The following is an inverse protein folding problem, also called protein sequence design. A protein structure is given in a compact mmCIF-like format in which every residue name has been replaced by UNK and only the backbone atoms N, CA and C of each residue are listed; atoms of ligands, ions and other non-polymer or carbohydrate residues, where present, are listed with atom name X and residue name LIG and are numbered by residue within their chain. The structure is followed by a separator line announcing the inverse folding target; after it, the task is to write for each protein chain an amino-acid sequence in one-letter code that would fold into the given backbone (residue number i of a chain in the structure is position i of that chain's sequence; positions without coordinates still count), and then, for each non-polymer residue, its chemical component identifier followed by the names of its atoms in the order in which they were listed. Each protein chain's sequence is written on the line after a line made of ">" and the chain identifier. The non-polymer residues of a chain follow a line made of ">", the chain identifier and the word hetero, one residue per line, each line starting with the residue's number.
data_IF_582176393497
#
_entry.id   IF_582176393497
#
_cell.length_a   1.000
_cell.length_b   1.000
_cell.length_c   1.000
_cell.angle_alpha   90.00
_cell.angle_beta   90.00
_cell.angle_gamma   90.00
#
_symmetry.space_group_name_H-M   'P 1'
#
loop_
_entity.id
_entity.type
_entity.pdbx_description
1 polymer ?
#
# COMPACT_ATOMS: atom_id res chain seq x y z
N UNK A 1 13.97 12.01 -14.35
CA UNK A 1 12.98 12.11 -15.59
C UNK A 1 13.67 12.17 -17.16
N UNK A 2 14.23 13.74 -16.93
CA UNK A 2 14.73 14.39 -18.38
C UNK A 2 16.17 13.46 -18.32
N UNK A 3 17.13 13.07 -17.81
CA UNK A 3 18.14 12.58 -18.17
C UNK A 3 18.02 11.46 -18.93
N UNK A 4 17.57 10.31 -18.76
CA UNK A 4 16.63 9.08 -18.77
C UNK A 4 15.56 9.36 -20.09
N UNK A 5 15.41 10.33 -20.19
CA UNK A 5 13.88 10.68 -21.89
C UNK A 5 15.10 10.81 -23.19
N UNK A 6 16.26 11.02 -22.93
CA UNK A 6 17.27 11.04 -24.56
C UNK A 6 16.97 9.51 -24.78
N UNK A 7 17.44 8.71 -24.10
CA UNK A 7 16.84 7.53 -24.84
C UNK A 7 15.94 6.38 -24.75
N UNK A 8 14.97 6.71 -24.04
CA UNK A 8 14.09 6.23 -23.07
C UNK A 8 12.82 7.00 -23.15
N UNK A 9 12.43 7.64 -24.18
CA UNK A 9 11.49 8.78 -24.58
C UNK A 9 9.86 8.11 -24.54
N UNK A 10 10.04 6.86 -25.00
CA UNK A 10 8.66 6.27 -24.46
C UNK A 10 7.98 5.66 -23.54
N UNK A 11 9.27 5.47 -22.66
CA UNK A 11 8.92 4.90 -21.09
C UNK A 11 8.84 6.08 -20.51
N UNK A 12 9.71 6.99 -20.55
CA UNK A 12 9.33 8.48 -19.96
C UNK A 12 7.41 8.71 -19.96
N UNK A 13 7.22 8.74 -21.27
CA UNK A 13 5.67 8.96 -21.54
C UNK A 13 4.72 8.02 -20.70
N UNK A 14 5.27 6.70 -20.99
CA UNK A 14 4.34 5.81 -20.49
C UNK A 14 4.45 6.25 -18.96
N UNK A 15 5.51 5.90 -18.25
CA UNK A 15 5.75 6.00 -16.80
C UNK A 15 4.66 7.33 -16.12
N UNK A 16 4.81 8.58 -16.74
CA UNK A 16 4.00 9.54 -16.28
C UNK A 16 2.44 9.03 -16.17
N UNK A 17 1.71 8.23 -17.03
CA UNK A 17 0.57 7.51 -16.87
C UNK A 17 0.54 6.66 -15.89
N UNK A 18 1.41 6.01 -15.53
CA UNK A 18 1.32 4.58 -14.60
C UNK A 18 0.66 4.85 -13.49
N UNK A 19 0.22 3.50 -12.78
CA UNK A 19 -0.41 3.88 -11.24
C UNK A 19 0.46 4.75 -10.33
N UNK A 20 1.91 4.15 -10.44
CA UNK A 20 3.10 4.49 -9.67
C UNK A 20 2.65 5.79 -9.87
N UNK A 21 2.79 6.82 -11.40
CA UNK A 21 3.03 8.15 -11.30
C UNK A 21 2.02 8.88 -10.74
N UNK A 22 0.84 8.47 -10.93
CA UNK A 22 -0.59 9.22 -11.15
C UNK A 22 -1.40 8.60 -9.83
N UNK A 23 -1.02 7.57 -9.00
CA UNK A 23 -2.46 7.13 -8.25
C UNK A 23 -3.70 7.49 -8.43
N UNK A 24 -4.11 7.30 -9.70
CA UNK A 24 -5.12 8.01 -10.45
C UNK A 24 -6.47 7.12 -10.08
N UNK A 25 -6.17 5.53 -10.31
CA UNK A 25 -7.37 4.84 -9.39
C UNK A 25 -7.73 4.81 -7.95
N UNK A 26 -6.56 5.12 -7.08
CA UNK A 26 -6.80 4.99 -5.88
C UNK A 26 -6.96 6.46 -5.35
N UNK A 27 -6.88 7.43 -6.13
CA UNK A 27 -7.36 8.59 -5.56
C UNK A 27 -8.46 8.83 -6.08
N UNK A 28 -9.55 8.67 -7.56
CA UNK A 28 -10.77 9.07 -7.25
C UNK A 28 -11.54 8.12 -6.95
N UNK A 29 -11.14 6.54 -6.45
CA UNK A 29 -11.67 5.69 -5.47
C UNK A 29 -12.19 6.20 -4.13
N UNK A 30 -10.92 6.58 -3.44
CA UNK A 30 -11.11 7.05 -2.36
C UNK A 30 -11.77 8.41 -1.96
N UNK A 31 -11.64 9.50 -3.31
CA UNK A 31 -12.44 10.38 -3.08
C UNK A 31 -14.08 10.29 -3.45
N UNK A 32 -14.67 9.44 -4.20
CA UNK A 32 -15.76 9.12 -4.75
C UNK A 32 -16.57 8.24 -3.30
N UNK A 33 -15.30 7.56 -2.20
CA UNK A 33 -16.37 6.72 -1.67
C UNK A 33 -16.28 7.87 0.00
N UNK A 34 -15.66 8.79 0.06
CA UNK A 34 -15.63 9.62 0.80
C UNK A 34 -16.89 11.10 0.71
N UNK A 35 -17.75 10.99 -0.82
CA UNK A 35 -18.24 11.88 -0.89
C UNK A 35 -18.01 13.45 -1.63
N UNK A 36 -16.66 13.47 -2.05
CA UNK A 36 -16.06 14.22 -2.55
C UNK A 36 -15.94 14.29 -3.98
N UNK A 37 -16.72 13.36 -4.68
CA UNK A 37 -16.92 13.22 -6.18
C UNK A 37 -17.83 12.42 -6.39
N UNK A 38 -18.74 12.43 -7.38
CA UNK A 38 -19.89 11.74 -7.91
C UNK A 38 -19.46 10.24 -8.49
N UNK A 39 -18.32 10.32 -9.33
CA UNK A 39 -17.88 9.07 -9.93
C UNK A 39 -16.04 8.80 -9.63
N UNK A 40 -16.06 7.90 -9.79
CA UNK A 40 -14.33 7.32 -9.44
C UNK A 40 -14.02 6.81 -10.83
N UNK A 41 -14.52 6.79 -12.30
CA UNK A 41 -14.27 6.15 -13.17
C UNK A 41 -15.30 7.50 -13.98
N UNK A 42 -14.52 7.72 -15.48
CA UNK A 42 -13.15 7.89 -15.98
C UNK A 42 -12.59 8.76 -14.37
N UNK A 43 -10.74 8.73 -13.94
CA UNK A 43 -10.23 9.10 -13.07
C UNK A 43 -10.58 10.45 -13.59
N UNK A 44 -10.72 11.14 -12.90
CA UNK A 44 -10.70 13.08 -12.76
C UNK A 44 -8.90 13.41 -12.11
N UNK A 45 -8.87 12.87 -11.17
CA UNK A 45 -7.84 13.60 -10.43
C UNK A 45 -6.74 12.43 -10.44
N UNK A 46 -4.95 13.24 -10.64
CA UNK A 46 -3.50 12.36 -9.95
C UNK A 46 -2.90 13.65 -9.07
N UNK A 47 -2.01 12.37 -8.81
CA UNK A 47 -0.69 13.28 -7.88
C UNK A 47 0.29 13.97 -8.79
N UNK A 48 0.30 13.17 -9.79
CA UNK A 48 1.45 14.29 -10.87
C UNK A 48 1.00 15.30 -11.51
N UNK A 49 -0.70 15.51 -11.62
CA UNK A 49 -1.07 16.29 -12.48
C UNK A 49 -1.03 16.48 -13.78
N UNK A 50 -1.05 14.91 -14.65
CA UNK A 50 -1.63 14.07 -15.84
C UNK A 50 -2.88 14.44 -15.98
N UNK A 51 -3.10 14.14 -15.36
CA UNK A 51 -5.31 14.68 -15.02
C UNK A 51 -5.21 15.88 -13.97
N UNK A 52 -6.28 16.19 -13.12
CA UNK A 52 -6.36 17.51 -12.65
C UNK A 52 -5.85 17.24 -11.39
N UNK A 53 -4.78 18.19 -11.16
CA UNK A 53 -3.82 17.86 -10.01
C UNK A 53 -4.73 17.28 -8.85
N UNK A 54 -4.55 16.79 -7.43
CA UNK A 54 -4.78 16.61 -6.51
C UNK A 54 -5.00 17.68 -5.21
N UNK A 55 -6.18 18.52 -5.10
CA UNK A 55 -6.41 19.96 -4.25
C UNK A 55 -5.62 19.84 -3.40
N UNK A 56 -4.32 21.14 -2.98
CA UNK A 56 -4.36 21.39 -1.47
C UNK A 56 -5.05 22.15 -1.12
N UNK A 57 -6.41 21.84 -0.25
CA UNK A 57 -7.08 22.56 0.68
C UNK A 57 -7.20 22.07 1.86
N UNK A 58 -7.39 23.25 2.57
CA UNK A 58 -7.15 23.27 4.22
C UNK A 58 -8.64 22.17 4.37
N UNK A 59 -8.54 21.26 5.30
CA UNK A 59 -9.30 20.28 5.66
C UNK A 59 -10.50 20.91 6.45
N UNK A 60 -11.43 20.52 6.22
CA UNK A 60 -12.43 20.93 6.83
C UNK A 60 -13.44 19.97 7.98
N UNK A 61 -13.08 19.83 8.97
CA UNK A 61 -13.04 19.18 10.33
C UNK A 61 -14.23 18.59 10.27
N UNK A 62 -15.29 18.69 9.78
CA UNK A 62 -17.10 18.94 9.76
C UNK A 62 -17.25 18.11 8.91
N UNK A 63 -16.52 17.34 7.88
CA UNK A 63 -16.74 16.60 6.54
C UNK A 63 -16.21 15.85 6.23
N UNK A 64 -16.41 14.51 6.16
CA UNK A 64 -15.40 13.56 5.45
C UNK A 64 -14.96 14.23 4.14
N UNK A 65 -15.96 14.43 3.20
CA UNK A 65 -15.51 14.77 1.86
C UNK A 65 -14.33 16.08 1.50
N UNK A 66 -14.86 17.39 2.96
CA UNK A 66 -13.80 18.18 3.12
C UNK A 66 -12.28 17.88 3.48
N UNK A 67 -12.12 16.17 3.75
CA UNK A 67 -11.04 15.50 4.65
C UNK A 67 -9.84 14.87 3.55
N UNK A 68 -10.52 14.79 2.25
CA UNK A 68 -10.12 13.13 2.05
C UNK A 68 -8.84 13.90 1.41
N UNK A 69 -8.60 15.01 1.11
CA UNK A 69 -7.57 15.46 -0.31
C UNK A 69 -6.31 15.53 0.55
N UNK A 70 -6.77 15.87 2.14
CA UNK A 70 -5.29 15.97 3.02
C UNK A 70 -4.93 14.54 3.64
N UNK A 71 -6.24 13.44 3.71
CA UNK A 71 -5.75 12.51 4.59
C UNK A 71 -4.58 11.87 3.25
N UNK A 72 -5.16 11.84 1.91
CA UNK A 72 -4.28 11.27 0.45
C UNK A 72 -2.96 11.92 0.32
N UNK A 73 -3.13 13.44 0.86
CA UNK A 73 -1.67 13.86 0.77
C UNK A 73 -0.40 13.55 1.84
N UNK A 74 -1.31 13.19 3.12
CA UNK A 74 -0.25 13.23 4.43
C UNK A 74 -0.10 11.92 4.82
N UNK A 75 -1.10 10.68 3.96
CA UNK A 75 -0.62 9.32 4.33
C UNK A 75 -0.89 8.20 3.86
N UNK A 76 -1.41 8.94 2.66
CA UNK A 76 -1.71 7.44 1.12
C UNK A 76 -0.43 7.89 0.54
N UNK A 77 -0.04 9.12 -0.05
CA UNK A 77 0.82 9.18 -0.94
C UNK A 77 2.63 9.62 -0.73
N UNK A 78 2.75 8.79 0.62
CA UNK A 78 4.43 8.59 0.52
C UNK A 78 5.25 8.08 -0.23
N UNK A 79 4.55 6.28 -0.55
CA UNK A 79 5.01 5.61 -0.99
C UNK A 79 4.99 5.81 -2.55
N UNK A 80 4.94 7.52 -2.96
CA UNK A 80 4.78 7.84 -4.69
C UNK A 80 5.87 8.30 -5.04
N UNK A 81 6.21 7.78 -6.26
CA UNK A 81 7.42 7.70 -7.12
C UNK A 81 8.34 9.23 -7.15
N UNK A 82 7.75 10.67 -6.94
CA UNK A 82 7.89 11.70 -7.25
C UNK A 82 8.64 12.32 -5.66
N UNK A 83 7.97 11.41 -4.63
CA UNK A 83 8.03 12.01 -3.58
C UNK A 83 9.33 11.05 -2.90
N UNK A 84 10.69 12.31 -1.92
CA UNK A 84 11.80 11.46 -1.70
C UNK A 84 11.19 10.17 -0.20
N UNK A 85 11.95 9.34 -0.17
CA UNK A 85 11.91 8.31 0.53
C UNK A 85 12.73 8.90 1.52
N UNK A 86 11.79 8.16 2.40
CA UNK A 86 12.18 8.82 3.94
C UNK A 86 13.32 7.78 4.72
N UNK A 87 14.15 9.15 5.24
CA UNK A 87 15.48 8.68 5.55
C UNK A 87 15.07 7.50 6.97
N UNK A 88 14.93 6.74 6.91
CA UNK A 88 14.74 5.61 8.00
C UNK A 88 15.42 3.98 7.60
N UNK A 89 15.42 3.17 7.91
CA UNK A 89 15.65 1.77 7.31
C UNK A 89 14.54 1.29 6.83
N UNK A 90 15.08 0.54 5.86
CA UNK A 90 13.59 -0.01 5.04
C UNK A 90 12.91 0.76 3.94
N UNK A 91 13.14 2.28 4.36
CA UNK A 91 12.37 2.77 3.33
C UNK A 91 13.54 4.33 2.38
N UNK A 92 14.48 3.66 2.61
CA UNK A 92 15.26 4.64 1.86
C UNK A 92 15.11 4.28 0.38
N UNK A 93 14.62 5.30 -0.56
CA UNK A 93 14.77 5.36 -2.14
C UNK A 93 14.88 6.35 -2.76
N UNK A 94 15.44 6.46 -3.87
CA UNK A 94 15.17 7.56 -4.59
C UNK A 94 14.30 8.11 -5.50
N UNK A 95 13.62 9.31 -6.33
CA UNK A 95 12.70 9.61 -7.34
C UNK A 95 12.63 9.19 -8.29
N UNK A 96 11.64 9.41 -9.18
CA UNK A 96 11.52 9.00 -10.56
C UNK A 96 12.23 7.73 -10.64
N UNK A 97 12.70 7.64 -11.66
CA UNK A 97 13.31 6.42 -12.57
C UNK A 97 14.17 5.41 -11.67
N UNK A 98 14.86 6.41 -11.14
CA UNK A 98 16.02 5.92 -9.79
C UNK A 98 15.14 5.72 -8.48
N UNK A 99 13.99 5.43 -8.25
CA UNK A 99 13.27 5.08 -7.39
C UNK A 99 13.30 3.78 -7.60
N UNK A 100 13.18 3.04 -8.72
CA UNK A 100 13.54 1.28 -8.43
C UNK A 100 14.65 1.43 -9.13
N UNK A 101 15.00 2.03 -10.43
CA UNK A 101 16.52 1.42 -11.07
C UNK A 101 17.66 1.61 -9.79
N UNK A 102 18.06 2.41 -9.04
CA UNK A 102 18.69 2.59 -8.03
C UNK A 102 18.30 1.50 -6.79
N UNK A 103 19.31 0.44 -6.58
CA UNK A 103 19.07 -0.30 -5.70
C UNK A 103 19.71 0.21 -4.04
N UNK A 104 18.73 0.05 -3.29
CA UNK A 104 18.97 0.31 -1.67
C UNK A 104 19.28 -0.92 -1.31
N UNK A 105 19.85 -0.93 -0.35
CA UNK A 105 19.61 -1.75 0.78
C UNK A 105 18.35 -1.21 2.08
N UNK A 106 18.03 -2.07 3.13
CA UNK A 106 17.48 -1.93 3.86
C UNK A 106 18.14 -1.09 5.12
N UNK A 107 19.65 -1.45 4.92
CA UNK A 107 20.20 -0.19 5.95
C UNK A 107 20.53 1.36 5.80
N UNK A 108 20.51 1.12 4.13
CA UNK A 108 20.35 2.57 3.59
C UNK A 108 21.68 3.06 3.31
N UNK A 109 22.94 1.62 3.33
CA UNK A 109 24.92 1.37 3.52
C UNK A 109 25.10 1.45 1.81
N UNK A 110 26.09 2.76 1.52
CA UNK A 110 26.60 2.22 0.36
C UNK A 110 27.58 1.20 0.17
N UNK A 111 27.75 0.41 -0.35
CA UNK A 111 28.33 -1.16 -0.70
C UNK A 111 29.15 -1.43 -2.30
N UNK A 112 29.56 -0.31 -2.63
CA UNK A 112 30.79 0.25 -3.79
C UNK A 112 31.74 0.89 -3.24
N UNK A 113 32.32 0.66 -4.56
CA UNK A 113 33.49 1.23 -4.25
C UNK A 113 33.84 2.74 -4.92
N UNK A 114 32.92 3.47 -5.19
CA UNK A 114 33.22 5.24 -5.44
C UNK A 114 33.96 5.42 -4.29
N UNK A 115 35.09 5.94 -4.04
CA UNK A 115 35.82 6.66 -3.05
C UNK A 115 35.17 8.02 -2.31
N UNK A 116 34.67 8.46 -3.03
CA UNK A 116 33.96 9.74 -3.18
C UNK A 116 32.71 9.76 -1.87
N UNK A 117 31.89 8.39 -1.96
CA UNK A 117 30.87 8.31 -0.98
C UNK A 117 31.15 7.49 0.44
N UNK A 118 30.88 8.93 1.27
CA UNK A 118 31.39 7.88 2.92
C UNK A 118 30.45 6.43 3.25
N UNK A 119 30.82 5.55 3.02
CA UNK A 119 30.50 3.90 3.61
C UNK A 119 30.17 4.24 5.54
N UNK A 120 30.01 5.12 6.39
CA UNK A 120 29.45 5.09 7.14
C UNK A 120 28.31 5.69 7.41
N UNK A 121 27.78 6.78 6.69
CA UNK A 121 26.81 7.12 6.13
C UNK A 121 25.16 6.63 5.61
N UNK A 122 24.33 6.87 5.81
CA UNK A 122 22.59 5.84 5.91
C UNK A 122 22.63 7.25 4.53
N UNK A 123 21.72 6.36 3.59
CA UNK A 123 20.46 7.05 2.85
C UNK A 123 21.14 7.25 1.28
N UNK A 124 22.61 5.89 1.35
CA UNK A 124 22.61 6.11 -0.21
C UNK A 124 22.39 4.67 -1.01
N UNK A 125 22.36 4.77 -2.14
CA UNK A 125 21.93 3.50 -2.92
C UNK A 125 22.84 2.66 -2.86
N UNK A 126 22.63 1.38 -2.49
CA UNK A 126 23.68 -0.02 -2.45
C UNK A 126 25.17 0.09 -3.23
N UNK A 127 25.20 1.14 -4.69
CA UNK A 127 26.27 1.06 -5.49
C UNK A 127 26.01 2.26 -6.43
N UNK A 128 26.86 2.89 -6.75
CA UNK A 128 26.62 3.85 -8.13
C UNK A 128 26.19 3.03 -9.11
N UNK A 129 25.10 3.32 -9.59
CA UNK A 129 24.83 3.13 -11.05
C UNK A 129 23.19 2.17 -10.73
N UNK A 130 22.89 2.33 -12.46
CA UNK A 130 21.07 2.00 -12.49
C UNK A 130 20.85 0.55 -13.05
N UNK A 131 20.35 -0.10 -12.78
CA UNK A 131 20.15 -1.46 -12.92
C UNK A 131 18.45 -1.84 -13.15
N UNK A 132 18.32 -2.69 -14.56
CA UNK A 132 17.03 -3.07 -14.83
C UNK A 132 16.60 -4.65 -13.58
N UNK A 133 17.38 -5.02 -13.44
CA UNK A 133 17.60 -6.06 -12.42
C UNK A 133 17.01 -5.89 -11.05
N UNK A 134 16.03 -5.67 -11.13
CA UNK A 134 15.26 -5.22 -9.59
C UNK A 134 15.08 -6.06 -8.59
N UNK A 135 15.56 -6.49 -7.24
CA UNK A 135 15.35 -6.93 -6.53
C UNK A 135 13.45 -6.80 -5.64
N UNK A 136 13.35 -7.86 -5.08
CA UNK A 136 11.92 -7.94 -4.01
C UNK A 136 12.10 -6.59 -3.07
N UNK A 137 13.13 -6.76 -2.60
CA UNK A 137 13.32 -5.86 -1.92
C UNK A 137 13.23 -4.13 -1.84
N UNK A 138 13.74 -3.98 -3.26
CA UNK A 138 13.18 -2.27 -3.69
C UNK A 138 12.00 -2.11 -4.00
N UNK A 139 11.07 -3.18 -4.47
CA UNK A 139 9.61 -3.74 -4.21
C UNK A 139 8.86 -2.85 -2.81
N UNK A 140 9.25 -3.85 -2.06
CA UNK A 140 9.30 -3.21 -0.55
C UNK A 140 9.38 -2.01 0.40
N UNK A 141 10.19 -1.52 -0.20
CA UNK A 141 10.68 -0.09 0.32
C UNK A 141 9.04 1.01 0.32
N UNK A 142 8.22 0.13 -0.51
CA UNK A 142 6.40 1.25 -0.59
C UNK A 142 5.71 -0.11 -0.45
N UNK A 143 6.33 -1.22 -1.14
CA UNK A 143 4.98 -2.22 -0.97
C UNK A 143 5.08 -3.53 0.74
N UNK A 144 5.59 -2.67 1.40
CA UNK A 144 5.92 -2.97 2.72
C UNK A 144 4.70 -3.55 3.60
N UNK A 145 3.30 -2.99 3.25
CA UNK A 145 1.89 -3.12 4.09
C UNK A 145 1.06 -4.36 3.62
N UNK A 146 0.10 -4.32 4.29
CA UNK A 146 -1.06 -5.22 4.23
C UNK A 146 -2.06 -4.97 2.92
N UNK A 147 -1.45 -4.34 2.24
CA UNK A 147 -2.27 -3.90 0.80
C UNK A 147 -1.76 -3.81 -0.44
N UNK A 148 -0.45 -3.98 -0.68
CA UNK A 148 0.86 -3.53 -1.53
C UNK A 148 1.76 -4.73 -2.33
N UNK A 149 1.43 -6.02 -1.14
CA UNK A 149 2.45 -6.97 -1.63
C UNK A 149 3.63 -7.82 -0.65
N UNK A 150 3.10 -7.22 0.44
CA UNK A 150 4.54 -8.05 1.32
C UNK A 150 4.32 -8.99 1.54
N UNK A 151 2.80 -9.63 1.52
CA UNK A 151 2.31 -11.62 1.55
C UNK A 151 3.18 -12.14 0.62
N UNK A 152 3.77 -11.20 -0.45
CA UNK A 152 4.25 -12.29 -1.26
C UNK A 152 5.84 -12.90 -0.30
N UNK A 153 6.72 -12.01 0.51
CA UNK A 153 7.77 -12.63 1.49
C UNK A 153 7.19 -13.20 2.68
N UNK A 154 6.16 -13.22 2.95
CA UNK A 154 5.44 -13.95 4.18
C UNK A 154 5.22 -12.54 5.32
N UNK A 155 5.10 -11.78 5.13
CA UNK A 155 4.86 -10.87 6.12
C UNK A 155 3.67 -10.11 6.27
N UNK A 156 2.86 -9.86 7.16
CA UNK A 156 1.76 -9.31 7.51
C UNK A 156 1.75 -8.31 8.70
N UNK A 157 1.91 -7.05 8.19
CA UNK A 157 2.14 -6.24 9.05
C UNK A 157 0.80 -5.90 10.11
N UNK A 158 1.54 -6.02 11.26
CA UNK A 158 0.95 -6.40 12.81
C UNK A 158 0.04 -5.01 13.07
N UNK A 159 -1.15 -5.66 13.73
CA UNK A 159 -2.10 -3.97 14.25
C UNK A 159 -1.36 -3.09 14.91
N UNK A 160 -1.84 -1.96 15.00
CA UNK A 160 -1.32 -1.39 15.53
C UNK A 160 -1.41 -1.06 16.77
N UNK A 161 -2.64 -1.83 17.55
CA UNK A 161 -2.09 -1.65 19.13
C UNK A 161 -0.88 -2.34 19.57
N UNK A 162 -0.34 -1.77 20.81
CA UNK A 162 0.98 -1.83 21.04
C UNK A 162 1.23 -3.50 21.77
N UNK A 163 -0.42 -4.60 21.38
CA UNK A 163 0.59 -5.60 22.04
C UNK A 163 0.90 -6.57 20.76
N UNK A 164 0.09 -5.81 20.01
CA UNK A 164 1.03 -6.63 18.46
C UNK A 164 2.21 -6.32 17.90
N UNK A 165 2.75 -5.38 18.79
CA UNK A 165 4.06 -4.66 18.11
C UNK A 165 5.09 -4.89 19.60
N UNK A 166 5.07 -6.17 19.92
CA UNK A 166 6.03 -6.68 21.23
C UNK A 166 7.12 -6.19 20.66
N UNK A 167 7.87 -6.67 19.30
CA UNK A 167 9.49 -6.13 18.95
C UNK A 167 9.55 -4.52 19.70
N UNK A 168 8.64 -3.74 19.10
CA UNK A 168 9.05 -2.53 19.29
C UNK A 168 9.10 -2.48 20.78
N UNK A 169 8.09 -3.33 21.48
CA UNK A 169 8.18 -2.79 22.76
C UNK A 169 9.41 -2.99 23.94
N UNK A 170 10.22 -3.89 23.00
CA UNK A 170 11.65 -4.50 23.44
C UNK A 170 12.60 -3.73 22.48
N UNK A 171 12.54 -3.19 22.49
CA UNK A 171 13.40 -1.87 21.26
C UNK A 171 13.67 -1.99 20.33
N UNK A 172 13.09 -3.30 19.54
CA UNK A 172 13.89 -3.51 17.93
C UNK A 172 13.05 -2.14 17.33
N UNK A 173 13.87 -2.07 15.94
CA UNK A 173 13.31 -1.00 15.20
C UNK A 173 13.04 -1.94 14.17
N UNK A 174 11.49 -1.89 14.24
CA UNK A 174 11.05 -2.26 12.84
C UNK A 174 11.36 -2.00 11.02
N UNK A 175 12.04 -2.46 10.55
CA UNK A 175 12.62 -2.19 8.97
C UNK A 175 11.55 -1.59 8.32
N UNK A 176 10.06 -1.41 8.76
CA UNK A 176 9.80 -0.61 7.36
C UNK A 176 8.26 0.40 8.70
N UNK A 177 8.94 0.56 9.96
CA UNK A 177 8.16 1.60 10.79
C UNK A 177 7.29 1.15 11.33
N UNK A 178 6.92 -0.40 11.41
CA UNK A 178 5.87 -1.00 12.01
C UNK A 178 5.93 -2.53 11.76
N UNK A 179 6.24 -3.82 13.20
CA UNK A 179 6.40 -4.53 13.49
C UNK A 179 5.24 -5.38 11.98
N UNK A 180 5.36 -6.83 12.22
CA UNK A 180 5.07 -7.76 11.12
C UNK A 180 4.80 -9.64 12.15
N UNK A 181 3.78 -9.82 11.59
CA UNK A 181 3.85 -11.24 12.22
C UNK A 181 4.26 -11.92 10.60
N UNK A 182 5.00 -13.08 11.22
CA UNK A 182 5.96 -13.64 9.81
C UNK A 182 4.79 -15.04 9.72
N UNK A 183 4.26 -15.27 8.44
CA UNK A 183 3.46 -16.12 7.85
C UNK A 183 3.93 -16.50 6.78
N UNK A 184 3.30 -18.10 6.20
CA UNK A 184 3.99 -18.50 5.24
C UNK A 184 4.17 -17.88 3.83
N UNK A 185 5.16 -17.95 3.02
CA UNK A 185 5.43 -17.04 2.13
C UNK A 185 4.57 -17.79 1.09
N UNK A 186 4.75 -17.12 -0.10
CA UNK A 186 4.26 -17.70 -1.32
C UNK A 186 5.76 -18.75 -2.11
N UNK A 187 5.08 -19.79 -2.40
CA UNK A 187 5.93 -20.72 -3.43
C UNK A 187 6.70 -19.98 -4.28
N UNK A 188 6.25 -19.18 -5.42
CA UNK A 188 7.37 -18.35 -6.29
C UNK A 188 8.61 -17.81 -5.86
N UNK A 189 7.88 -17.09 -4.76
CA UNK A 189 8.65 -16.51 -3.54
C UNK A 189 10.21 -17.83 -3.19
N UNK A 190 9.33 -18.26 -2.48
CA UNK A 190 10.81 -19.43 -2.32
C UNK A 190 11.33 -20.51 -3.20
N UNK A 191 10.76 -20.23 -4.54
CA UNK A 191 11.43 -20.09 -5.50
C UNK A 191 12.91 -19.80 -6.42
N UNK A 192 12.49 -18.42 -5.54
CA UNK A 192 13.39 -17.47 -6.03
C UNK A 192 12.91 -16.51 -6.93
N UNK A 193 11.59 -16.67 -7.78
CA UNK A 193 10.70 -15.31 -8.59
C UNK A 193 10.70 -13.96 -8.07
N UNK A 194 10.83 -13.11 -8.41
CA UNK A 194 11.10 -11.65 -8.15
C UNK A 194 9.50 -11.29 -8.84
N UNK A 195 9.55 -10.03 -7.94
CA UNK A 195 8.31 -9.53 -8.41
C UNK A 195 7.95 -9.14 -9.48
N UNK A 196 9.34 -8.54 -10.35
CA UNK A 196 8.87 -8.22 -11.96
C UNK A 196 8.96 -9.49 -12.87
N UNK A 197 9.26 -10.77 -12.23
CA UNK A 197 9.02 -11.76 -13.09
C UNK A 197 7.51 -12.14 -13.19
N UNK A 198 6.85 -11.58 -12.28
CA UNK A 198 4.94 -11.58 -13.05
C UNK A 198 4.74 -10.25 -13.19
N UNK A 199 4.91 -9.13 -12.78
CA UNK A 199 4.60 -7.60 -13.13
C UNK A 199 5.30 -7.29 -14.23
N UNK A 200 4.58 -7.45 -15.36
CA UNK A 200 5.59 -7.24 -16.35
C UNK A 200 5.95 -5.31 -16.71
N UNK A 201 6.73 -5.02 -17.66
CA UNK A 201 7.05 -3.25 -18.00
C UNK A 201 5.89 -2.50 -18.05
N UNK A 202 5.18 -3.32 -19.07
CA UNK A 202 3.45 -1.82 -19.14
C UNK A 202 2.40 -2.32 -17.95
N UNK A 203 2.45 -2.72 -16.92
CA UNK A 203 2.30 -2.99 -15.07
C UNK A 203 2.66 -2.00 -14.75
N UNK A 204 4.39 -1.89 -14.44
CA UNK A 204 5.09 -0.99 -13.61
C UNK A 204 5.02 0.71 -14.26
N UNK A 205 5.73 0.37 -15.90
CA UNK A 205 5.54 1.80 -16.15
C UNK A 205 4.92 2.08 -16.93
N UNK A 206 3.62 1.52 -17.24
CA UNK A 206 2.27 1.79 -17.87
C UNK A 206 2.53 1.58 -19.25
N UNK A 207 1.26 1.62 -19.96
CA UNK A 207 0.98 1.15 -21.59
C UNK A 207 0.70 2.32 -22.26
N UNK A 208 0.57 3.29 -21.95
CA UNK A 208 0.37 4.83 -22.51
C UNK A 208 -1.18 5.08 -22.35
N UNK A 209 -1.71 3.92 -21.09
CA UNK A 209 -3.32 4.64 -20.49
C UNK A 209 -2.95 5.00 -19.33
N UNK A 210 -3.77 6.25 -18.84
CA UNK A 210 -3.90 6.26 -17.22
C UNK A 210 -5.42 5.64 -16.99
N UNK A 211 -4.96 4.13 -16.14
CA UNK A 211 -6.07 3.72 -15.65
C UNK A 211 -6.37 3.79 -13.78
N UNK A 212 -8.03 4.12 -14.32
CA UNK A 212 -8.93 4.26 -13.36
C UNK A 212 -9.49 3.21 -12.33
N UNK A 213 -8.37 1.91 -12.00
CA UNK A 213 -8.61 1.52 -10.93
C UNK A 213 -7.36 0.39 -11.11
N UNK A 214 -6.98 -0.05 -9.88
CA UNK A 214 -6.01 -1.26 -9.93
C UNK A 214 -5.69 -2.25 -11.09
N UNK A 215 -7.06 -2.68 -11.09
CA UNK A 215 -7.59 -3.89 -11.84
C UNK A 215 -7.24 -3.66 -13.34
N UNK A 216 -7.31 -2.32 -14.01
CA UNK A 216 -6.93 -2.65 -15.28
C UNK A 216 -5.70 -2.09 -15.05
N UNK A 217 -4.64 -1.62 -14.02
CA UNK A 217 -3.26 -1.72 -14.44
C UNK A 217 -2.87 -3.06 -14.81
N UNK A 218 -3.11 -3.99 -13.75
CA UNK A 218 -2.47 -5.54 -13.45
C UNK A 218 -3.24 -6.29 -14.28
N UNK A 219 -2.08 -7.11 -15.15
CA UNK A 219 -2.79 -7.99 -16.32
C UNK A 219 -1.91 -9.24 -15.95
N UNK A 220 -1.10 -9.22 -14.94
CA UNK A 220 -0.75 -10.84 -14.44
C UNK A 220 -1.66 -11.46 -14.35
N UNK A 221 -1.39 -13.19 -15.14
CA UNK A 221 -2.11 -14.13 -15.01
C UNK A 221 -1.68 -15.70 -14.89
N UNK A 222 -1.60 -16.35 -13.70
CA UNK A 222 -1.15 -17.56 -13.14
C UNK A 222 -1.19 -18.91 -14.47
N UNK A 223 -1.77 -18.23 -15.64
CA UNK A 223 -2.12 -18.73 -17.35
C UNK A 223 -1.00 -18.46 -18.21
N UNK A 224 -0.30 -17.56 -18.05
CA UNK A 224 1.22 -17.18 -18.03
C UNK A 224 2.15 -18.23 -18.33
N UNK A 225 2.86 -18.65 -17.17
CA UNK A 225 3.51 -20.14 -17.08
C UNK A 225 3.02 -20.91 -16.22
N UNK A 226 1.71 -20.98 -16.04
CA UNK A 226 0.95 -22.69 -15.85
C UNK A 226 -0.27 -22.61 -16.88
N UNK A 227 0.11 -23.86 -17.89
CA UNK A 227 -0.83 -24.35 -18.92
C UNK A 227 -2.17 -24.64 -18.45
N UNK A 228 -2.76 -24.00 -17.60
CA UNK A 228 -3.99 -24.70 -16.87
C UNK A 228 -3.35 -25.73 -15.86
N UNK A 229 -5.23 -26.44 -16.54
CA UNK A 229 -5.35 -27.89 -15.40
C UNK A 229 -4.44 -28.90 -15.93
N UNK A 230 -3.74 -28.43 -16.68
CA UNK A 230 -2.69 -29.42 -17.57
C UNK A 230 -1.48 -29.00 -17.71
N UNK A 231 -0.94 -28.28 -16.63
CA UNK A 231 0.78 -28.08 -16.29
C UNK A 231 0.83 -29.44 -15.55
N UNK A 232 2.71 -29.94 -15.43
CA UNK A 232 2.97 -30.96 -15.00
C UNK A 232 3.22 -30.28 -13.67
N UNK A 233 3.00 -30.78 -12.23
CA UNK A 233 2.60 -30.47 -11.06
C UNK A 233 1.33 -30.27 -10.78
N UNK A 234 0.68 -29.12 -11.58
CA UNK A 234 -0.97 -29.17 -11.93
C UNK A 234 -1.84 -30.14 -12.01
N UNK A 235 -1.26 -31.16 -12.77
CA UNK A 235 -1.80 -32.33 -13.76
C UNK A 235 -3.38 -32.17 -13.01
N UNK A 236 -4.16 -33.38 -13.67
CA UNK A 236 -5.79 -33.63 -13.39
C UNK A 236 -5.23 -35.04 -12.47
N UNK A 237 -4.49 -34.92 -11.42
CA UNK A 237 -4.25 -36.32 -10.28
C UNK A 237 -4.99 -35.25 -9.26
N UNK A 238 -5.08 -34.06 -9.22
CA UNK A 238 -6.22 -33.36 -7.92
C UNK A 238 -7.52 -33.58 -8.41
N UNK A 239 -8.54 -34.02 -7.45
CA UNK A 239 -9.83 -34.27 -7.78
C UNK A 239 -10.69 -33.14 -7.95
N UNK A 240 -9.78 -31.83 -7.04
CA UNK A 240 -10.84 -30.42 -7.23
C UNK A 240 -10.13 -29.97 -8.56
N UNK A 241 -9.61 -30.17 -9.17
CA UNK A 241 -8.72 -30.00 -11.31
C UNK A 241 -10.39 -31.10 -11.94
N UNK A 242 -10.54 -31.60 -11.66
CA UNK A 242 -11.78 -32.16 -12.50
C UNK A 242 -13.37 -32.05 -12.22
N UNK A 243 -13.61 -31.78 -11.12
CA UNK A 243 -14.94 -31.05 -11.16
C UNK A 243 -14.87 -29.69 -11.87
N UNK A 244 -16.05 -29.82 -13.00
CA UNK A 244 -16.34 -28.88 -14.02
C UNK A 244 -16.87 -27.42 -12.88
N UNK A 245 -17.85 -27.36 -12.20
CA UNK A 245 -17.55 -26.21 -11.44
C UNK A 245 -16.78 -25.53 -10.65
N UNK A 246 -15.33 -26.64 -10.28
CA UNK A 246 -14.38 -25.63 -10.14
C UNK A 246 -13.75 -24.95 -11.09
N UNK A 247 -13.85 -24.67 -12.34
CA UNK A 247 -13.96 -23.94 -13.34
C UNK A 247 -13.91 -22.15 -13.29
N UNK A 248 -15.27 -22.36 -12.55
CA UNK A 248 -15.59 -20.61 -12.35
C UNK A 248 -14.57 -19.97 -11.23
N UNK A 249 -14.07 -20.50 -10.00
CA UNK A 249 -13.11 -20.85 -9.50
C UNK A 249 -11.75 -19.55 -10.01
N UNK A 250 -11.65 -18.59 -9.47
CA UNK A 250 -10.01 -18.36 -9.60
C UNK A 250 -9.22 -19.15 -8.91
N UNK A 251 -7.62 -19.66 -9.43
CA UNK A 251 -7.17 -20.27 -8.86
C UNK A 251 -6.59 -19.88 -7.72
N UNK A 252 -6.25 -18.87 -7.57
CA UNK A 252 -5.91 -18.07 -6.19
C UNK A 252 -7.26 -18.83 -5.04
N UNK A 253 -7.90 -18.97 -5.30
CA UNK A 253 -9.24 -18.98 -4.26
C UNK A 253 -8.56 -20.31 -3.77
N UNK A 254 -8.36 -21.68 -4.31
CA UNK A 254 -7.80 -22.74 -3.95
C UNK A 254 -6.32 -22.66 -3.44
N UNK A 255 -5.50 -21.99 -4.00
CA UNK A 255 -4.03 -21.76 -3.87
C UNK A 255 -3.44 -20.64 -3.36
N UNK A 256 -4.31 -19.75 -2.59
CA UNK A 256 -3.75 -18.92 -1.45
C UNK A 256 -3.81 -19.23 -0.36
N UNK A 257 -2.96 -19.83 0.44
CA UNK A 257 -2.36 -20.11 1.67
C UNK A 257 -2.96 -19.09 3.32
N UNK A 258 -3.13 -17.79 2.98
CA UNK A 258 -3.76 -16.94 3.94
C UNK A 258 -3.91 -15.84 3.14
N UNK A 259 -5.13 -14.54 3.45
CA UNK A 259 -5.38 -13.58 2.96
C UNK A 259 -5.54 -12.55 4.26
N UNK A 260 -4.51 -10.72 3.99
CA UNK A 260 -5.14 -10.52 4.96
C UNK A 260 -6.42 -9.73 4.85
N UNK A 261 -7.05 -9.66 5.86
CA UNK A 261 -8.43 -9.20 6.12
C UNK A 261 -8.83 -8.19 7.21
N UNK A 262 -8.11 -6.84 7.03
CA UNK A 262 -8.17 -5.73 7.29
C UNK A 262 -9.69 -5.10 7.61
N UNK A 263 -10.48 -5.08 8.32
CA UNK A 263 -11.75 -4.66 8.71
C UNK A 263 -11.51 -3.09 9.24
N UNK A 264 -12.88 -2.18 8.71
CA UNK A 264 -12.45 -0.88 9.66
C UNK A 264 -11.62 -0.10 10.10
N UNK A 265 -10.56 0.77 8.91
CA UNK A 265 -9.25 1.82 9.34
C UNK A 265 -10.35 2.86 10.04
N UNK A 266 -9.92 3.00 11.23
CA UNK A 266 -10.07 4.43 11.78
C UNK A 266 -9.06 5.19 11.51
N UNK A 267 -9.54 6.78 10.98
CA UNK A 267 -8.70 7.38 10.28
C UNK A 267 -8.36 9.03 11.51
N UNK A 268 -7.80 8.72 12.22
CA UNK A 268 -8.31 10.42 13.07
C UNK A 268 -7.20 11.29 12.78
N UNK A 269 -7.99 12.88 12.18
CA UNK A 269 -6.90 13.60 12.00
C UNK A 269 -7.06 14.65 13.89
N UNK A 270 -5.83 15.25 14.24
CA UNK A 270 -5.86 15.49 15.58
C UNK A 270 -4.96 16.44 15.16
N UNK A 271 -5.46 17.86 15.83
CA UNK A 271 -4.73 18.90 16.15
C UNK A 271 -4.10 19.19 17.08
N UNK A 272 -4.75 18.55 18.25
CA UNK A 272 -4.84 18.70 19.51
C UNK A 272 -3.24 18.46 20.01
N UNK A 273 -2.63 19.13 20.64
CA UNK A 273 -1.41 18.69 21.71
C UNK A 273 -1.11 17.23 22.55
N UNK A 274 -2.00 16.99 22.30
CA UNK A 274 -2.21 16.17 23.57
C UNK A 274 -1.62 14.72 23.12
N UNK A 275 -0.51 14.96 22.67
CA UNK A 275 0.21 13.59 22.19
C UNK A 275 0.22 12.09 23.21
N UNK A 276 -0.04 12.39 24.68
CA UNK A 276 0.18 11.15 25.67
C UNK A 276 -1.45 10.13 25.24
N UNK A 277 -2.35 11.01 24.78
CA UNK A 277 -3.40 10.38 24.55
C UNK A 277 -3.38 9.35 23.50
N UNK A 278 -3.04 9.64 22.36
CA UNK A 278 -2.53 9.01 21.17
C UNK A 278 -0.88 8.28 21.35
N UNK A 279 -0.38 8.04 22.34
CA UNK A 279 1.01 7.19 22.63
C UNK A 279 0.87 5.80 21.42
N UNK A 280 -0.24 4.85 21.76
CA UNK A 280 -0.28 3.41 21.50
C UNK A 280 -0.39 3.35 19.90
N UNK A 281 -0.90 5.01 19.11
CA UNK A 281 -0.77 4.76 18.19
C UNK A 281 0.44 4.99 17.16
N UNK A 282 1.54 5.68 17.82
CA UNK A 282 2.53 5.67 17.05
C UNK A 282 3.47 5.00 16.32
N UNK A 283 3.46 3.21 16.41
CA UNK A 283 3.74 2.87 15.60
C UNK A 283 2.79 1.96 13.78
N UNK A 284 2.39 3.11 13.26
CA UNK A 284 1.53 2.56 12.42
C UNK A 284 2.30 2.90 10.92
N UNK A 285 3.61 2.55 11.14
CA UNK A 285 4.19 2.83 9.35
C UNK A 285 4.52 3.99 9.03
N UNK A 286 4.09 4.92 9.34
CA UNK A 286 4.29 6.77 9.20
C UNK A 286 5.78 6.67 9.28
N UNK A 287 6.62 7.00 8.90
CA UNK A 287 8.13 7.75 8.86
C UNK A 287 8.28 8.87 9.96
N UNK A 288 6.98 10.09 10.01
CA UNK A 288 7.09 11.47 10.64
C UNK A 288 6.18 10.81 11.94
N UNK A 289 5.86 10.10 12.55
CA UNK A 289 5.06 10.06 13.44
C UNK A 289 5.52 9.86 14.21
N UNK A 290 6.44 8.41 14.40
CA UNK A 290 7.46 8.04 15.52
C UNK A 290 8.58 9.43 15.86
N UNK A 291 9.00 9.74 15.14
CA UNK A 291 9.93 11.27 15.43
C UNK A 291 9.01 12.38 15.84
N UNK A 292 8.21 12.48 15.68
CA UNK A 292 7.38 13.84 16.50
C UNK A 292 6.75 13.28 17.45
N UNK A 293 6.52 12.16 18.19
CA UNK A 293 5.91 11.96 19.50
C UNK A 293 6.81 11.45 20.45
N UNK A 294 8.23 11.21 20.09
CA UNK A 294 9.68 11.06 20.61
C UNK A 294 10.61 12.00 20.86
N UNK A 295 9.79 13.76 19.96
CA UNK A 295 10.34 14.99 20.64
C UNK A 295 9.15 15.87 21.44
N UNK A 296 8.09 15.27 21.27
CA UNK A 296 6.25 15.80 22.18
C UNK A 296 6.01 15.14 23.10
N UNK A 297 6.49 13.63 23.33
CA UNK A 297 6.14 13.17 24.66
C UNK A 297 6.21 13.89 26.05
N UNK A 298 7.32 14.08 26.12
CA UNK A 298 8.62 14.52 27.75
C UNK A 298 7.96 16.09 27.68
N UNK A 299 7.53 16.58 26.65
CA UNK A 299 7.37 18.14 26.98
C UNK A 299 6.21 18.37 27.95
N UNK A 300 6.31 19.79 29.25
CA UNK A 300 5.36 19.90 29.59
C UNK A 300 4.42 20.66 29.13
N UNK A 301 4.50 21.27 27.93
CA UNK A 301 4.29 22.17 26.99
C UNK A 301 4.11 21.81 25.40
N UNK A 302 3.71 20.46 24.83
CA UNK A 302 4.08 19.89 23.66
C UNK A 302 3.41 20.93 22.48
N UNK A 303 4.04 20.58 21.29
CA UNK A 303 3.79 21.96 20.14
C UNK A 303 2.31 21.15 19.47
N UNK A 304 1.95 22.21 19.08
CA UNK A 304 0.91 21.75 17.72
C UNK A 304 1.33 20.84 17.02
N UNK A 305 0.69 19.25 16.55
CA UNK A 305 1.70 18.67 15.80
C UNK A 305 1.31 18.85 14.14
N UNK A 306 2.43 18.81 13.59
CA UNK A 306 2.92 19.03 12.57
C UNK A 306 3.29 18.03 11.49
N UNK A 307 2.85 17.85 10.68
CA UNK A 307 3.65 16.67 9.40
C UNK A 307 3.26 17.06 8.04
N UNK A 308 4.08 16.73 7.48
CA UNK A 308 4.66 17.43 5.98
C UNK A 308 3.08 17.01 4.76
N UNK A 309 2.93 17.42 4.03
CA UNK A 309 2.69 17.39 3.34
C UNK A 309 3.61 16.45 1.98
N UNK A 310 3.24 14.85 1.46
CA UNK A 310 4.01 14.59 0.66
C UNK A 310 4.23 14.77 -0.65
N UNK A 311 3.23 15.77 -1.16
CA UNK A 311 3.58 15.87 -2.77
C UNK A 311 4.55 17.60 -2.53
N UNK A 312 3.88 18.20 -1.63
CA UNK A 312 4.26 19.46 -1.67
C UNK A 312 6.08 19.64 -0.80
N UNK A 313 5.72 18.73 0.29
CA UNK A 313 6.90 19.13 1.25
C UNK A 313 6.42 20.22 2.73
N UNK A 314 5.57 21.00 2.02
CA UNK A 314 5.03 21.75 3.30
C UNK A 314 4.75 20.96 4.47
N UNK A 315 5.15 21.59 5.30
CA UNK A 315 4.08 20.76 6.88
C UNK A 315 3.03 21.56 6.96
N UNK A 316 2.50 20.80 7.54
CA UNK A 316 0.97 21.54 7.83
C UNK A 316 0.30 21.12 9.55
N UNK A 317 -0.48 21.84 10.10
CA UNK A 317 -1.16 21.72 11.32
C UNK A 317 -2.09 20.54 11.16
N UNK A 318 -1.87 20.08 12.21
CA UNK A 318 -2.83 18.69 12.45
C UNK A 318 -1.65 17.02 12.37
N UNK A 319 -2.04 16.40 12.83
CA UNK A 319 -1.32 15.18 12.18
C UNK A 319 -3.01 13.60 11.73
N UNK A 320 -2.13 13.00 10.95
CA UNK A 320 -3.61 11.83 11.13
C UNK A 320 -2.45 10.71 11.88
N UNK A 321 -3.69 10.09 12.46
CA UNK A 321 -3.36 8.24 12.94
C UNK A 321 -4.32 7.44 12.42
N UNK A 322 -3.92 6.60 12.15
CA UNK A 322 -4.70 5.29 11.89
C UNK A 322 -4.75 3.89 13.39
N UNK A 323 -5.82 3.50 13.28
CA UNK A 323 -6.30 2.22 13.91
C UNK A 323 -7.18 1.12 13.08
N UNK A 324 -6.71 0.03 13.37
CA UNK A 324 -7.94 -0.98 12.70
C UNK A 324 -8.70 -1.44 13.72
N UNK A 325 -10.13 -2.01 13.24
CA UNK A 325 -10.93 -2.29 14.25
C UNK A 325 -11.12 -4.02 14.43
N UNK A 326 -10.29 -4.40 13.35
CA UNK A 326 -10.26 -6.03 13.29
C UNK A 326 -9.63 -6.53 11.80
N UNK A 327 -8.29 -7.39 12.33
CA UNK A 327 -7.30 -8.04 11.86
C UNK A 327 -7.27 -9.36 11.96
N UNK A 328 -7.23 -9.86 10.93
CA UNK A 328 -6.97 -11.34 10.92
C UNK A 328 -6.40 -11.91 9.19
N UNK A 329 -6.05 -13.16 9.20
CA UNK A 329 -5.59 -13.38 7.91
C UNK A 329 -6.10 -15.44 7.48
N UNK A 330 -6.44 -15.74 8.37
CA UNK A 330 -7.37 -17.42 7.96
C UNK A 330 -8.32 -17.56 7.28
N UNK A 331 -9.42 -16.80 7.73
CA UNK A 331 -10.83 -16.61 6.99
C UNK A 331 -10.53 -16.00 5.60
N UNK A 332 -10.59 -16.54 4.55
CA UNK A 332 -11.03 -16.14 2.98
C UNK A 332 -12.07 -16.42 2.63
N UNK A 333 -13.04 -15.05 2.31
CA UNK A 333 -14.26 -14.74 1.96
C UNK A 333 -14.06 -14.68 0.60
N UNK A 334 -15.01 -15.45 0.05
CA UNK A 334 -15.31 -14.75 -1.80
C UNK A 334 -16.44 -14.79 -1.87
N UNK A 335 -16.37 -14.30 -3.32
CA UNK A 335 -17.25 -13.12 -3.84
C UNK A 335 -16.96 -13.76 -5.48
N UNK A 336 -18.39 -13.26 -6.14
CA UNK A 336 -18.17 -12.91 -7.61
C UNK A 336 -17.33 -11.95 -8.09
N UNK A 337 -16.82 -12.04 -9.07
CA UNK A 337 -15.84 -11.19 -9.15
C UNK A 337 -16.87 -10.29 -10.50
N UNK A 338 -16.22 -9.16 -11.57
CA UNK A 338 -16.87 -8.45 -12.62
C UNK A 338 -16.75 -8.90 -13.72
N UNK A 339 -16.24 -10.10 -13.58
CA UNK A 339 -16.04 -11.80 -14.86
C UNK A 339 -16.74 -12.67 -14.40
N UNK A 340 -17.67 -12.88 -13.46
CA UNK A 340 -18.30 -13.72 -13.34
C UNK A 340 -17.36 -14.92 -12.68
N UNK A 341 -16.50 -14.70 -12.19
CA UNK A 341 -15.79 -16.21 -11.71
C UNK A 341 -15.69 -15.24 -9.89
N UNK A 342 -15.99 -16.24 -9.09
CA UNK A 342 -15.54 -16.91 -8.25
C UNK A 342 -14.55 -16.30 -6.95
N UNK A 343 -14.23 -15.30 -7.03
CA UNK A 343 -12.84 -14.64 -6.42
C UNK A 343 -12.40 -14.58 -4.76
N UNK A 344 -11.55 -14.78 -4.30
CA UNK A 344 -11.01 -13.56 -2.97
C UNK A 344 -11.35 -11.99 -2.88
N UNK A 345 -12.29 -12.30 -2.25
CA UNK A 345 -12.45 -10.73 -1.90
C UNK A 345 -11.92 -9.96 -0.75
N UNK A 346 -11.83 -9.17 -0.16
CA UNK A 346 -10.86 -8.15 0.81
C UNK A 346 -11.37 -6.87 1.37
N UNK A 347 -11.56 -6.79 2.40
CA UNK A 347 -12.11 -5.04 2.96
C UNK A 347 -11.29 -4.21 2.38
N UNK A 348 -11.88 -3.06 1.72
CA UNK A 348 -10.76 -2.28 1.52
C UNK A 348 -11.86 -0.84 1.33
N UNK A 349 -11.33 0.49 2.05
CA UNK A 349 -11.61 1.70 2.15
C UNK A 349 -12.71 1.73 2.85
N UNK A 350 -12.62 0.90 4.04
CA UNK A 350 -13.48 1.07 4.82
C UNK A 350 -13.51 1.76 6.14
N UNK A 351 -13.33 3.15 6.00
CA UNK A 351 -13.16 4.18 6.74
C UNK A 351 -13.89 4.85 8.02
N UNK A 352 -13.91 4.55 8.79
CA UNK A 352 -14.60 5.67 9.63
C UNK A 352 -13.35 7.02 10.32
N UNK A 353 -14.18 7.71 10.51
CA UNK A 353 -13.21 9.01 10.00
C UNK A 353 -13.38 9.80 12.04
N UNK A 354 -12.80 10.23 12.12
CA UNK A 354 -12.83 11.04 13.27
C UNK A 354 -11.59 12.30 13.32
N UNK A 355 -12.38 13.43 14.31
CA UNK A 355 -11.50 14.45 14.02
C UNK A 355 -11.38 15.21 15.25
N UNK A 356 -10.44 16.03 15.54
CA UNK A 356 -10.38 16.81 17.15
C UNK A 356 -9.57 17.94 16.44
N UNK A 357 -9.85 19.15 16.97
CA UNK A 357 -8.98 20.35 17.11
C UNK A 357 -7.75 20.80 17.65
N UNK A 358 -7.34 22.11 17.45
CA UNK A 358 -6.31 22.30 18.69
C UNK A 358 -6.80 22.30 20.34
N UNK A 359 -8.65 22.94 20.06
CA UNK A 359 -8.79 22.91 21.51
C UNK A 359 -9.52 21.75 22.20
N UNK A 360 -9.48 20.58 21.59
CA UNK A 360 -9.72 19.37 21.91
C UNK A 360 -11.49 19.10 21.60
N UNK A 361 -12.05 19.95 20.53
CA UNK A 361 -12.77 19.55 19.60
C UNK A 361 -13.70 18.52 18.92
N UNK A 362 -14.67 17.69 19.02
CA UNK A 362 -14.86 16.77 18.29
C UNK A 362 -16.00 17.09 17.32
N UNK A 363 -15.28 16.78 15.69
CA UNK A 363 -16.22 17.27 15.20
C UNK A 363 -17.36 16.04 14.16
N UNK A 364 -16.21 15.17 14.07
CA UNK A 364 -16.53 13.64 13.74
C UNK A 364 -15.99 12.82 14.71
N UNK A 365 -17.24 11.68 15.23
CA UNK A 365 -16.77 10.91 15.72
C UNK A 365 -16.93 9.36 15.07
N UNK A 366 -16.13 8.60 14.41
CA UNK A 366 -15.73 7.45 13.91
C UNK A 366 -17.30 7.15 13.03
N UNK A 367 -17.16 8.52 12.10
CA UNK A 367 -18.36 8.73 11.08
C UNK A 367 -17.68 7.66 9.82
N UNK A 368 -18.72 6.67 9.40
CA UNK A 368 -18.43 6.41 7.63
C UNK A 368 -18.67 7.28 6.79
N UNK A 369 -18.14 7.70 5.92
CA UNK A 369 -18.36 8.27 4.42
C UNK A 369 -19.68 7.42 3.84
N UNK A 370 -19.79 8.54 2.91
CA UNK A 370 -20.96 7.94 2.18
C UNK A 370 -20.54 8.63 1.11
N UNK A 371 -21.06 7.70 -0.34
CA UNK A 371 -20.16 7.75 -1.69
C UNK A 371 -21.08 9.02 -2.15
N UNK A 372 -20.30 9.73 -3.36
CA UNK A 372 -20.48 11.01 -3.87
C UNK A 372 -21.66 10.95 -4.66
N UNK A 373 -22.64 9.21 -4.92
CA UNK A 373 -23.65 9.31 -5.70
C UNK A 373 -25.03 9.05 -4.69
N UNK A 374 -24.33 8.96 -3.21
CA UNK A 374 -25.70 9.30 -2.56
C UNK A 374 -25.95 7.57 -2.50
N UNK A 375 -25.48 6.35 -3.16
CA UNK A 375 -25.84 5.58 -2.98
C UNK A 375 -25.57 4.34 -1.65
N UNK A 376 -25.08 4.90 -0.86
CA UNK A 376 -25.24 4.34 0.60
C UNK A 376 -23.66 4.97 1.00
N UNK A 377 -23.57 4.11 2.42
CA UNK A 377 -22.04 3.74 2.47
C UNK A 377 -20.74 4.02 1.48
N UNK A 378 -19.51 5.08 2.09
CA UNK A 378 -18.65 4.57 1.39
C UNK A 378 -17.53 3.54 1.86
N UNK A 379 -17.74 2.09 1.65
CA UNK A 379 -17.27 1.02 1.66
C UNK A 379 -17.28 0.14 0.53
N UNK A 380 -15.85 -0.47 0.36
CA UNK A 380 -15.78 -1.49 -0.73
C UNK A 380 -15.83 -2.79 -0.33
N UNK A 381 -15.65 -3.87 -0.77
CA UNK A 381 -14.83 -5.22 -0.97
C UNK A 381 -14.31 -5.48 -2.40
N UNK A 382 -13.23 -5.52 -2.57
CA UNK A 382 -12.33 -5.81 -4.06
C UNK A 382 -11.86 -7.15 -3.82
N UNK A 383 -12.24 -7.84 -5.04
CA UNK A 383 -11.95 -9.22 -5.52
C UNK A 383 -9.93 -9.25 -5.71
N UNK A 384 -9.36 -9.45 -5.38
CA UNK A 384 -8.09 -9.24 -5.34
C UNK A 384 -7.34 -11.39 -5.42
N UNK A 385 -6.32 -11.02 -5.67
CA UNK A 385 -5.37 -12.94 -6.04
C UNK A 385 -4.14 -12.34 -4.47
N UNK A 386 -4.21 -12.51 -3.53
CA UNK A 386 -3.29 -12.85 -2.39
C UNK A 386 -2.30 -13.47 -3.07
N UNK A 387 -1.06 -12.81 -2.57
CA UNK A 387 0.52 -13.80 -3.09
C UNK A 387 0.90 -14.52 -1.65
N UNK A 388 0.40 -15.31 -1.67
CA UNK A 388 0.34 -16.77 -0.91
C UNK A 388 -0.02 -17.58 -1.17
N UNK A 389 0.40 -18.00 -2.40
CA UNK A 389 0.44 -19.16 -3.06
C UNK A 389 1.02 -20.46 -2.81
N UNK A 390 0.44 -21.74 -2.65
CA UNK A 390 0.93 -22.64 -2.14
C UNK A 390 0.55 -23.59 -3.77
N UNK A 391 1.65 -24.70 -3.59
CA UNK A 391 1.51 -26.15 -4.31
C UNK A 391 0.40 -26.43 -4.71
N UNK A 392 0.19 -27.05 -3.25
CA UNK A 392 -1.36 -27.63 -2.98
C UNK A 392 -2.65 -26.32 -2.72
N UNK A 393 -3.79 -27.13 -3.13
CA UNK A 393 -5.06 -26.33 -2.97
C UNK A 393 -5.31 -26.54 -1.37
N UNK A 394 -6.64 -25.23 -1.17
CA UNK A 394 -6.73 -25.81 0.03
C UNK A 394 -8.07 -27.18 0.20
N UNK A 395 -8.19 -27.57 1.26
CA UNK A 395 -8.92 -28.67 1.23
C UNK A 395 -10.49 -28.75 1.42
N UNK A 396 -11.34 -29.24 0.50
CA UNK A 396 -12.45 -29.61 0.31
C UNK A 396 -12.81 -29.06 1.38
N UNK A 397 -12.68 -29.12 2.16
CA UNK A 397 -13.87 -29.32 3.85
C UNK A 397 -13.60 -27.52 4.17
N UNK A 398 -12.37 -26.64 3.81
CA UNK A 398 -12.44 -25.19 3.77
C UNK A 398 -13.20 -24.46 3.73
N UNK A 399 -14.03 -25.64 2.01
CA UNK A 399 -15.39 -24.78 1.83
C UNK A 399 -16.32 -25.04 1.95
N UNK A 400 -16.46 -26.40 2.19
CA UNK A 400 -17.42 -27.25 2.08
C UNK A 400 -18.41 -27.19 3.29
N UNK A 401 -17.60 -27.53 4.21
CA UNK A 401 -17.75 -27.48 5.14
C UNK A 401 -17.64 -29.03 6.26
#
# INVERSE_FOLDING_TARGET
>A
MVVCAKCHKEEVENVKKSLHATMAGIINQTRYLWGAQSVSWPPTYSANGILKRLPDRKPDLKSPAGLVDDFLRRKCLRCHISVQGAKTDGLYRATGCSSCHSIYDNDGLYKGNDPAIDKSRKGYPRKHGLTADIPTTQCLHCHNSNHVGADYVGLFQSDFNPIYQEPIATGIKPTYGTAYIRLSPDVHFRSGIKCIDCHEKSEIMGDGSVPGTMSEAVKVSCTKCHRGFSSPGFAQTSEAHRIKQHKKLRCSVCHAKWSFQDYGLSVIFTSEPSYRKWRHLMYQGDPNIVPLFNRELNKRFPDIPTTPDFITGKLKQGMWLMAWRFRRWEYIPLGIDTRGRIAIFRPQYQYYISTVDTAGNVYLDSVAPQRGDGTGIGWAFNPYSPHTIAPAGRSCNSCHG
#
